data_IF_498085540881
#
_entry.id   IF_498085540881
#
_cell.length_a   1.000
_cell.length_b   1.000
_cell.length_c   1.000
_cell.angle_alpha   90.00
_cell.angle_beta   90.00
_cell.angle_gamma   90.00
#
_symmetry.space_group_name_H-M   'P 1'
#
loop_
_entity.id
_entity.type
_entity.pdbx_description
1 polymer ?
#
# COMPACT_ATOMS: atom_id res chain seq x y z
N UNK A 1 -40.71 -14.08 20.27
CA UNK A 1 -40.97 -14.09 18.53
C UNK A 1 -40.50 -12.79 18.39
N UNK A 2 -39.08 -12.74 19.17
CA UNK A 2 -38.07 -11.02 19.24
C UNK A 2 -36.83 -11.47 18.82
N UNK A 3 -36.61 -12.80 19.42
CA UNK A 3 -34.97 -12.77 18.65
C UNK A 3 -34.43 -12.98 17.62
N UNK A 4 -35.56 -13.80 16.85
CA UNK A 4 -35.19 -13.97 15.06
C UNK A 4 -35.32 -13.19 14.48
N UNK A 5 -35.75 -11.62 14.68
CA UNK A 5 -35.92 -10.62 14.02
C UNK A 5 -34.91 -9.69 14.38
N UNK A 6 -34.25 -9.96 15.67
CA UNK A 6 -33.16 -9.27 15.63
C UNK A 6 -31.67 -10.12 14.56
N UNK A 7 -31.75 -11.37 14.68
CA UNK A 7 -30.63 -12.22 14.35
C UNK A 7 -30.66 -11.84 12.56
N UNK A 8 -32.23 -11.06 11.96
CA UNK A 8 -31.86 -11.11 10.42
C UNK A 8 -31.69 -9.80 9.98
N UNK A 9 -32.37 -8.78 10.91
CA UNK A 9 -31.43 -7.30 10.96
C UNK A 9 -29.66 -7.02 10.98
N UNK A 10 -29.17 -7.78 11.66
CA UNK A 10 -27.96 -8.14 11.43
C UNK A 10 -26.84 -8.16 10.51
N UNK A 11 -28.15 -8.57 9.22
CA UNK A 11 -27.30 -9.25 8.38
C UNK A 11 -27.36 -8.64 7.09
N UNK A 12 -27.93 -7.55 7.43
CA UNK A 12 -28.22 -6.41 6.11
C UNK A 12 -28.04 -5.04 6.00
N UNK A 13 -26.81 -4.68 7.26
CA UNK A 13 -26.20 -3.61 7.19
C UNK A 13 -24.74 -3.53 7.06
N UNK A 14 -24.23 -4.58 6.20
CA UNK A 14 -23.08 -4.18 5.52
C UNK A 14 -22.78 -4.09 4.15
N UNK A 15 -22.92 -2.84 3.54
CA UNK A 15 -22.72 -2.55 2.03
C UNK A 15 -21.01 -3.27 2.28
N UNK A 16 -21.06 -4.46 1.83
CA UNK A 16 -19.46 -5.30 1.46
C UNK A 16 -18.93 -4.23 0.56
N UNK A 17 -18.08 -2.93 0.54
CA UNK A 17 -17.48 -2.23 0.27
C UNK A 17 -16.67 -3.48 -0.87
N UNK A 18 -17.24 -2.77 -1.84
CA UNK A 18 -17.16 -3.69 -3.31
C UNK A 18 -15.66 -3.07 -3.75
N UNK A 19 -14.76 -3.56 -3.67
CA UNK A 19 -13.05 -3.27 -3.58
C UNK A 19 -12.65 -3.50 -5.01
N UNK A 20 -13.00 -2.22 -6.07
CA UNK A 20 -12.50 -2.54 -7.50
C UNK A 20 -11.55 -3.33 -7.80
N UNK A 21 -11.39 -4.46 -8.16
CA UNK A 21 -10.27 -5.33 -8.55
C UNK A 21 -8.88 -3.82 -9.09
N UNK A 22 -8.20 -3.94 -8.01
CA UNK A 22 -7.08 -2.93 -8.57
C UNK A 22 -6.27 -3.60 -9.94
N UNK A 23 -5.58 -2.61 -10.74
CA UNK A 23 -5.43 -3.19 -12.24
C UNK A 23 -4.10 -4.08 -12.04
N UNK A 24 -4.13 -5.35 -12.44
CA UNK A 24 -3.54 -6.47 -12.62
C UNK A 24 -2.37 -6.37 -13.21
N UNK A 25 -0.96 -6.19 -12.41
CA UNK A 25 0.35 -5.73 -11.99
C UNK A 25 1.15 -6.92 -13.46
N UNK A 26 1.05 -6.44 -14.84
CA UNK A 26 1.92 -6.81 -15.35
C UNK A 26 3.35 -7.79 -14.79
N UNK A 27 3.22 -9.22 -15.65
CA UNK A 27 4.29 -10.14 -15.37
C UNK A 27 5.78 -9.37 -15.38
N UNK A 28 6.18 -8.82 -15.65
CA UNK A 28 7.47 -8.05 -15.98
C UNK A 28 7.74 -7.79 -14.97
N UNK A 29 7.03 -6.61 -14.46
CA UNK A 29 7.10 -5.93 -13.32
C UNK A 29 7.65 -6.81 -12.04
N UNK A 30 6.59 -8.14 -11.57
CA UNK A 30 6.90 -8.99 -10.89
C UNK A 30 8.03 -9.20 -10.66
N UNK A 31 9.05 -9.79 -12.13
CA UNK A 31 10.47 -9.75 -12.12
C UNK A 31 10.87 -8.83 -11.73
N UNK A 32 10.57 -7.58 -12.08
CA UNK A 32 11.47 -6.50 -11.07
C UNK A 32 11.26 -6.09 -9.92
N UNK A 33 10.03 -6.53 -9.21
CA UNK A 33 10.30 -6.54 -7.89
C UNK A 33 11.40 -7.33 -7.17
N UNK A 34 11.17 -8.63 -7.76
CA UNK A 34 11.96 -10.02 -7.30
C UNK A 34 13.08 -10.17 -7.39
N UNK A 35 13.48 -9.14 -8.94
CA UNK A 35 15.42 -8.26 -8.65
C UNK A 35 15.58 -7.22 -7.59
N UNK A 36 14.68 -6.59 -7.33
CA UNK A 36 14.99 -5.26 -6.56
C UNK A 36 15.00 -5.82 -4.90
N UNK A 37 13.93 -6.87 -4.88
CA UNK A 37 13.71 -7.22 -3.78
C UNK A 37 13.04 -6.23 -2.49
N UNK A 38 12.23 -5.99 -2.93
CA UNK A 38 11.30 -4.69 -2.47
C UNK A 38 10.01 -4.72 -2.88
N UNK A 39 8.74 -3.99 -2.12
CA UNK A 39 7.72 -4.09 -2.88
C UNK A 39 7.55 -2.53 -3.37
N UNK A 40 7.03 -2.79 -4.21
CA UNK A 40 6.05 -1.55 -5.23
C UNK A 40 4.56 -1.38 -4.89
N UNK A 41 4.07 0.60 -5.51
CA UNK A 41 2.88 0.73 -5.57
C UNK A 41 2.56 0.51 -7.31
N UNK A 42 1.84 -0.43 -7.77
CA UNK A 42 1.39 -0.04 -9.51
C UNK A 42 0.22 0.81 -9.25
N UNK A 43 -0.52 1.59 -9.45
CA UNK A 43 -1.09 2.46 -10.12
C UNK A 43 -1.24 3.29 -11.30
N UNK A 44 -1.91 3.60 -12.26
CA UNK A 44 -1.85 4.15 -12.81
C UNK A 44 -1.24 3.69 -14.04
N UNK A 45 -0.67 2.55 -14.22
CA UNK A 45 -0.16 1.78 -15.14
C UNK A 45 1.47 2.03 -15.01
N UNK A 46 1.83 2.28 -13.53
CA UNK A 46 3.37 3.02 -13.14
C UNK A 46 3.15 2.18 -12.09
N UNK A 47 4.88 1.52 -11.98
CA UNK A 47 5.18 0.37 -11.00
C UNK A 47 6.10 1.79 -10.20
N UNK A 48 5.71 2.27 -9.32
CA UNK A 48 6.60 3.34 -8.03
C UNK A 48 7.23 2.45 -6.97
N UNK A 49 8.42 1.99 -6.89
CA UNK A 49 9.29 1.65 -5.84
C UNK A 49 9.92 2.76 -5.03
N UNK A 50 9.75 2.59 -3.59
CA UNK A 50 10.73 3.31 -2.81
C UNK A 50 12.10 2.72 -2.29
N UNK A 51 12.47 3.36 -2.63
CA UNK A 51 14.45 3.35 -2.46
C UNK A 51 14.71 4.05 -1.41
N UNK A 52 14.48 3.80 0.27
CA UNK A 52 14.90 4.82 1.37
C UNK A 52 16.46 4.75 1.12
N UNK A 53 17.52 5.76 1.44
CA UNK A 53 18.77 6.01 1.80
C UNK A 53 19.35 5.81 3.15
N UNK A 54 19.64 4.45 3.84
CA UNK A 54 20.12 4.23 4.58
C UNK A 54 21.52 4.88 5.08
N UNK A 55 21.84 5.79 4.38
CA UNK A 55 23.25 6.06 4.24
C UNK A 55 23.22 7.64 4.78
N UNK A 56 22.29 8.17 4.86
CA UNK A 56 21.63 9.51 5.26
C UNK A 56 21.21 9.84 6.82
N UNK A 57 21.75 10.74 7.52
CA UNK A 57 21.30 10.92 8.68
C UNK A 57 20.50 12.28 8.96
N UNK A 58 19.34 12.34 8.40
CA UNK A 58 18.37 13.93 8.36
C UNK A 58 18.35 14.04 9.75
N UNK A 59 18.05 15.32 10.28
CA UNK A 59 17.33 15.89 11.23
C UNK A 59 16.22 17.22 11.22
N UNK A 60 14.87 17.38 11.49
CA UNK A 60 14.38 18.39 11.19
C UNK A 60 14.38 18.95 12.91
N UNK A 61 14.48 20.50 13.10
CA UNK A 61 14.44 20.98 13.87
C UNK A 61 15.07 19.85 14.94
N UNK A 62 16.38 19.42 15.05
CA UNK A 62 17.13 18.58 16.01
C UNK A 62 16.18 17.42 16.38
N UNK A 63 15.09 17.10 15.34
CA UNK A 63 14.35 15.65 15.75
C UNK A 63 15.22 14.72 14.81
N UNK A 64 15.35 13.64 15.11
CA UNK A 64 15.86 12.47 14.02
C UNK A 64 14.58 12.08 13.33
N UNK A 65 15.18 12.20 11.48
CA UNK A 65 13.55 11.88 10.98
C UNK A 65 14.24 10.37 9.56
N UNK A 66 13.64 9.50 9.64
CA UNK A 66 13.98 8.85 9.46
C UNK A 66 14.15 8.62 7.44
N UNK A 67 14.85 8.26 6.57
CA UNK A 67 14.72 8.75 5.10
C UNK A 67 13.50 8.12 4.35
N UNK A 68 13.23 6.98 4.48
CA UNK A 68 11.90 6.81 4.05
C UNK A 68 10.24 8.05 4.51
N UNK A 69 10.92 8.80 5.31
CA UNK A 69 9.37 9.76 5.21
C UNK A 69 9.74 10.83 4.45
N UNK A 70 10.00 10.82 2.91
CA UNK A 70 10.35 11.89 1.37
C UNK A 70 11.67 12.27 1.34
N UNK A 71 12.68 11.32 2.14
CA UNK A 71 14.09 11.97 2.07
C UNK A 71 14.59 10.91 1.25
N UNK A 72 13.79 9.77 0.95
CA UNK A 72 14.44 8.69 -0.12
C UNK A 72 14.11 8.57 -1.43
N UNK A 73 14.67 8.34 -2.52
CA UNK A 73 14.65 8.07 -4.05
C UNK A 73 13.22 7.22 -4.28
N UNK A 74 12.15 7.43 -5.20
CA UNK A 74 11.61 6.48 -6.22
C UNK A 74 12.84 6.25 -7.51
N UNK A 75 11.41 5.11 -7.91
CA UNK A 75 12.04 4.60 -9.57
C UNK A 75 10.34 4.51 -10.05
N UNK A 76 10.43 4.21 -11.36
CA UNK A 76 9.28 4.21 -11.70
C UNK A 76 9.39 4.25 -13.26
#
# INVERSE_FOLDING_TARGET
MTLRVVLLSLLIACPAFAQTPAPAMPADYAAVLQTLGRQGDFKDNVLKVNIPRADLKVAVDGVATPTPFGFGGWVA
#
